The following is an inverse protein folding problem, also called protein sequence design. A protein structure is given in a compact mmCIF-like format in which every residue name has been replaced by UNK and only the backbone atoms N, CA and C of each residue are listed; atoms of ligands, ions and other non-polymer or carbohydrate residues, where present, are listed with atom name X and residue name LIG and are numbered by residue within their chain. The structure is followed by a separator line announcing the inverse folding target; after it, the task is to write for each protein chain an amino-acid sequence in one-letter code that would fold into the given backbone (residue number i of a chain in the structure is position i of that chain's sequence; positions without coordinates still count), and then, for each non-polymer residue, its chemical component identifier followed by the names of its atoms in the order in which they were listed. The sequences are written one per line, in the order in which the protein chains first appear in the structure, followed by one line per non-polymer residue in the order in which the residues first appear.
data_IF_561742547761
#
_entry.id   IF_561742547761
#
_cell.length_a   1.000
_cell.length_b   1.000
_cell.length_c   1.000
_cell.angle_alpha   90.00
_cell.angle_beta   90.00
_cell.angle_gamma   90.00
#
_symmetry.space_group_name_H-M   'P 1'
#
loop_
_entity.id
_entity.type
_entity.pdbx_description
1 polymer ?
#
# COMPACT_ATOMS: atom_id res chain seq x y z
N UNK A 1 -11.69 13.26 -1.57
CA UNK A 1 -10.45 13.13 -0.15
C UNK A 1 -10.22 12.05 0.35
N UNK A 2 -9.08 11.84 1.44
CA UNK A 2 -9.00 10.54 2.00
C UNK A 2 -9.67 10.76 3.16
N UNK A 3 -10.58 9.89 3.56
CA UNK A 3 -11.30 9.12 4.46
C UNK A 3 -10.78 8.50 5.85
N UNK A 4 -10.67 7.81 6.73
CA UNK A 4 -10.12 7.30 7.58
C UNK A 4 -9.90 5.86 6.74
N UNK A 5 -10.78 5.25 6.02
CA UNK A 5 -10.62 4.31 5.21
C UNK A 5 -9.44 4.23 4.36
N UNK A 6 -8.73 5.31 3.97
CA UNK A 6 -7.65 5.25 3.14
C UNK A 6 -6.33 5.49 3.72
N UNK A 7 -6.35 6.54 4.98
CA UNK A 7 -5.64 6.72 5.92
C UNK A 7 -5.00 5.40 6.66
N UNK A 8 -5.87 4.45 7.28
CA UNK A 8 -5.40 3.53 7.94
C UNK A 8 -5.15 2.29 6.88
N UNK A 9 -5.82 2.06 5.22
CA UNK A 9 -4.77 1.30 4.26
C UNK A 9 -3.09 1.29 4.72
N UNK A 10 -2.87 0.22 5.52
CA UNK A 10 -1.23 -0.54 5.07
C UNK A 10 -0.82 -0.65 3.95
N UNK A 11 -1.61 -0.93 2.50
CA UNK A 11 -1.07 -0.39 1.54
C UNK A 11 -0.39 0.09 0.87
N UNK A 12 -1.62 1.59 1.02
CA UNK A 12 -1.53 2.83 0.85
C UNK A 12 0.10 3.36 1.27
N UNK A 13 0.18 3.88 3.15
CA UNK A 13 1.02 4.02 3.60
C UNK A 13 2.30 3.28 3.86
N UNK A 14 2.34 2.34 3.74
CA UNK A 14 3.88 1.23 3.32
C UNK A 14 4.39 1.76 2.28
N UNK A 15 4.24 2.28 1.28
CA UNK A 15 4.73 3.19 0.32
C UNK A 15 5.55 4.11 0.64
N UNK A 16 5.16 4.93 1.33
CA UNK A 16 6.06 5.87 1.82
C UNK A 16 7.03 5.64 2.93
N UNK A 17 6.80 4.67 3.92
CA UNK A 17 7.46 3.97 4.58
C UNK A 17 8.53 3.28 3.79
N UNK A 18 8.71 2.90 2.68
CA UNK A 18 9.73 2.50 1.82
C UNK A 18 10.52 3.50 1.24
N UNK A 19 9.92 4.31 0.84
CA UNK A 19 10.86 5.59 0.35
C UNK A 19 11.28 6.19 1.27
N UNK A 20 11.29 6.42 2.77
CA UNK A 20 11.82 7.04 3.89
C UNK A 20 13.10 6.39 4.42
N UNK A 21 13.09 4.87 3.95
CA UNK A 21 14.17 4.31 4.29
C UNK A 21 14.67 4.20 2.99
N UNK A 22 14.53 3.69 1.97
CA UNK A 22 15.51 4.22 0.72
C UNK A 22 16.16 5.85 0.49
N UNK A 23 15.06 6.26 0.94
CA UNK A 23 15.96 8.12 1.27
C UNK A 23 16.88 7.88 2.22
N UNK A 24 16.91 7.48 3.26
CA UNK A 24 17.99 7.59 4.02
C UNK A 24 19.25 6.32 3.87
N UNK A 25 18.93 5.41 2.90
CA UNK A 25 20.13 4.93 2.59
C UNK A 25 20.63 5.44 1.18
N UNK A 26 19.80 5.51 0.44
CA UNK A 26 20.63 6.89 -0.44
C UNK A 26 21.42 8.15 -0.16
N UNK A 27 21.13 9.05 0.94
CA UNK A 27 21.63 10.06 0.82
C UNK A 27 22.25 10.22 2.17
N UNK A 28 22.10 9.17 2.87
CA UNK A 28 22.80 8.90 4.14
C UNK A 28 22.45 9.96 5.18
N UNK A 29 21.04 10.31 5.37
CA UNK A 29 20.01 10.75 6.19
C UNK A 29 19.21 10.31 7.29
N UNK A 30 20.01 10.39 8.67
CA UNK A 30 19.07 9.17 9.41
C UNK A 30 18.07 9.51 9.15
N UNK A 31 17.11 8.41 9.97
CA UNK A 31 15.79 8.19 9.80
C UNK A 31 14.92 9.17 10.36
N UNK A 32 15.27 9.37 11.41
CA UNK A 32 14.41 10.75 12.59
C UNK A 32 14.33 12.16 12.18
N UNK A 33 15.29 12.44 11.11
CA UNK A 33 15.35 13.66 10.47
C UNK A 33 14.25 13.43 9.37
N UNK A 34 13.67 12.66 8.66
CA UNK A 34 12.89 12.64 7.70
C UNK A 34 11.46 12.29 7.91
N UNK A 35 10.68 13.05 7.43
CA UNK A 35 9.08 13.14 7.66
C UNK A 35 8.60 12.36 6.03
N UNK A 36 7.59 12.19 6.09
CA UNK A 36 6.26 11.60 5.03
C UNK A 36 5.35 12.04 5.11
N UNK A 37 5.05 12.39 3.85
CA UNK A 37 3.06 12.72 4.05
C UNK A 37 2.47 12.63 2.68
N UNK A 38 1.07 12.45 2.59
CA UNK A 38 0.82 12.80 1.45
C UNK A 38 -0.20 13.65 1.42
N UNK A 39 0.02 13.97 -0.03
CA UNK A 39 -0.53 15.71 -0.77
C UNK A 39 -1.76 15.41 -1.76
N UNK A 40 -3.00 15.48 -0.66
CA UNK A 40 -4.09 14.98 -1.82
C UNK A 40 -4.64 15.97 -2.30
N UNK A 41 -4.72 16.29 -4.13
CA UNK A 41 -5.48 17.15 -4.67
C UNK A 41 -6.92 16.81 -5.19
N UNK A 42 -7.50 17.27 -4.24
CA UNK A 42 -9.14 17.40 -4.87
C UNK A 42 -9.34 17.80 -6.32
N UNK A 43 -10.02 16.68 -6.91
CA UNK A 43 -10.54 17.51 -8.37
C UNK A 43 -11.65 18.07 -8.58
N UNK A 44 -12.71 17.84 -7.33
CA UNK A 44 -13.89 18.57 -7.75
C UNK A 44 -13.74 19.53 -6.06
N UNK A 45 -14.30 20.35 -6.56
CA UNK A 45 -14.58 21.20 -4.72
C UNK A 45 -16.17 21.92 -5.43
N UNK A 46 -17.11 21.42 -4.42
CA UNK A 46 -18.52 21.82 -4.47
C UNK A 46 -18.61 23.32 -4.77
N UNK A 47 -19.32 23.94 -5.88
CA UNK A 47 -19.64 25.13 -6.72
C UNK A 47 -20.32 26.07 -5.41
N UNK A 48 -21.31 25.22 -4.37
CA UNK A 48 -21.82 26.24 -3.62
C UNK A 48 -21.34 25.77 -1.95
N UNK A 49 -20.92 26.15 -1.69
CA UNK A 49 -20.38 26.14 -0.10
C UNK A 49 -19.94 27.61 0.95
N UNK A 50 -20.68 27.58 2.09
CA UNK A 50 -20.77 28.45 2.53
C UNK A 50 -19.44 28.47 3.76
N UNK A 51 -18.98 27.32 3.67
CA UNK A 51 -17.56 27.61 3.99
C UNK A 51 -16.01 27.67 2.94
N UNK A 52 -14.70 28.11 3.35
CA UNK A 52 -13.41 27.86 2.58
C UNK A 52 -13.25 26.34 2.60
N UNK A 53 -13.64 25.68 1.60
CA UNK A 53 -12.90 24.53 1.22
C UNK A 53 -11.66 24.54 0.26
N UNK A 54 -10.41 23.89 0.78
CA UNK A 54 -9.50 23.76 0.38
C UNK A 54 -9.60 22.68 -0.58
N UNK A 55 -8.58 22.53 -1.47
CA UNK A 55 -8.14 21.82 -2.37
C UNK A 55 -7.16 20.93 -2.23
N UNK A 56 -6.08 21.18 -1.02
CA UNK A 56 -5.23 20.44 -0.50
C UNK A 56 -5.14 19.97 0.78
N UNK A 57 -5.56 18.25 0.99
CA UNK A 57 -5.47 17.58 2.05
C UNK A 57 -3.92 17.23 2.13
N UNK A 58 -3.66 16.97 3.33
CA UNK A 58 -2.11 16.85 3.82
C UNK A 58 -2.34 15.59 5.47
N UNK A 59 -1.74 14.61 4.74
CA UNK A 59 -2.08 13.60 5.77
C UNK A 59 -0.44 13.03 5.55
N UNK A 60 -0.02 12.98 7.34
CA UNK A 60 1.05 12.62 7.85
C UNK A 60 1.27 11.25 8.64
N UNK A 61 1.04 10.62 8.08
CA UNK A 61 0.68 8.49 8.17
C UNK A 61 2.09 8.09 9.31
N UNK A 62 1.94 7.48 10.89
CA UNK A 62 2.82 7.20 11.04
C UNK A 62 3.80 6.46 10.62
N UNK A 63 5.25 7.19 11.13
CA UNK A 63 6.31 6.25 10.22
C UNK A 63 7.54 6.03 11.12
N UNK A 64 7.04 5.88 12.53
CA UNK A 64 8.16 5.71 13.74
C UNK A 64 8.50 4.30 13.63
N UNK A 65 9.37 3.81 14.26
CA UNK A 65 10.33 2.46 14.39
C UNK A 65 9.23 1.27 14.94
N UNK A 66 8.04 1.33 14.97
CA UNK A 66 7.37 0.59 15.07
C UNK A 66 6.37 -0.35 14.29
N UNK A 67 6.33 1.33 13.36
CA UNK A 67 5.70 1.23 11.43
C UNK A 67 6.35 0.73 10.74
N UNK A 68 7.98 1.07 10.41
CA UNK A 68 9.04 0.42 9.81
C UNK A 68 9.25 -1.13 10.22
N UNK A 69 9.38 -1.41 11.27
CA UNK A 69 9.57 -2.88 11.64
C UNK A 69 8.31 -3.83 11.21
N UNK A 70 7.39 -3.29 11.09
CA UNK A 70 5.83 -3.50 10.62
C UNK A 70 5.85 -4.15 9.10
N UNK A 71 6.52 -2.63 8.57
CA UNK A 71 6.54 -2.68 6.79
C UNK A 71 7.19 -3.68 6.22
N UNK A 72 8.59 -3.67 7.10
CA UNK A 72 9.87 -4.71 6.84
C UNK A 72 9.54 -5.77 7.01
N UNK A 73 8.76 -6.27 7.84
CA UNK A 73 8.54 -7.65 7.79
C UNK A 73 7.52 -7.96 6.94
N UNK A 74 6.13 -7.51 6.94
CA UNK A 74 5.68 -7.27 5.69
C UNK A 74 6.53 -7.80 4.21
N UNK A 75 7.21 -6.74 3.91
CA UNK A 75 8.26 -7.34 2.82
C UNK A 75 9.27 -8.16 2.75
N UNK A 76 9.59 -8.65 3.84
CA UNK A 76 10.60 -9.67 3.74
C UNK A 76 9.65 -11.13 4.00
N UNK A 77 8.55 -10.83 4.30
CA UNK A 77 7.77 -11.90 4.49
C UNK A 77 7.28 -12.32 3.12
N UNK A 78 7.14 -11.20 1.98
CA UNK A 78 6.30 -11.31 0.50
C UNK A 78 7.80 -11.18 -0.28
N UNK A 79 9.11 -11.33 -0.14
CA UNK A 79 10.18 -11.70 -0.61
C UNK A 79 10.81 -12.52 -0.70
N UNK A 80 10.59 -13.64 0.91
CA UNK A 80 10.68 -15.29 1.13
C UNK A 80 9.69 -15.96 0.39
N UNK A 81 8.57 -15.27 0.17
CA UNK A 81 7.22 -16.14 -0.81
C UNK A 81 7.50 -16.26 -2.29
N UNK A 82 8.58 -15.51 -2.24
CA UNK A 82 7.98 -14.93 -3.91
C UNK A 82 9.21 -15.71 -4.66
N UNK A 83 10.22 -15.34 -3.74
CA UNK A 83 12.26 -15.48 -4.42
C UNK A 83 13.13 -17.04 -3.45
N UNK A 84 13.85 -17.25 -4.28
CA UNK A 84 14.61 -18.00 -3.45
C UNK A 84 16.20 -17.63 -2.83
N UNK A 85 17.41 -18.33 -2.23
CA UNK A 85 18.22 -17.40 -1.74
C UNK A 85 19.54 -16.82 -2.75
N UNK A 86 18.78 -17.37 -3.89
CA UNK A 86 19.31 -17.25 -5.37
C UNK A 86 18.81 -15.56 -5.83
N UNK A 87 17.72 -15.62 -5.34
CA UNK A 87 17.06 -14.40 -6.30
C UNK A 87 16.10 -14.81 -7.31
N UNK A 88 15.77 -16.42 -7.26
CA UNK A 88 14.78 -16.56 -8.68
C UNK A 88 13.81 -17.10 -8.13
N UNK A 89 12.61 -16.84 -8.94
CA UNK A 89 11.04 -17.20 -8.56
C UNK A 89 11.13 -18.54 -8.11
N UNK A 90 10.39 -18.72 -7.09
CA UNK A 90 10.11 -20.30 -6.28
C UNK A 90 9.16 -20.71 -6.98
N UNK A 91 9.50 -21.97 -7.28
CA UNK A 91 8.22 -22.75 -8.35
C UNK A 91 8.08 -24.04 -7.67
N UNK A 92 8.59 -24.01 -6.37
CA UNK A 92 8.35 -25.42 -4.97
C UNK A 92 7.44 -25.39 -4.26
N UNK A 93 6.37 -23.80 -4.17
CA UNK A 93 4.87 -23.95 -3.60
C UNK A 93 3.99 -23.43 -4.26
N UNK A 94 2.60 -23.37 -3.96
CA UNK A 94 1.77 -22.93 -4.62
C UNK A 94 1.09 -21.68 -4.21
N UNK A 95 0.81 -20.46 -4.96
CA UNK A 95 0.06 -19.50 -4.39
C UNK A 95 -1.04 -19.16 -4.76
N UNK A 96 -1.32 -18.41 -3.78
CA UNK A 96 -2.76 -18.24 -3.19
C UNK A 96 -3.60 -16.93 -3.50
N UNK A 97 -4.86 -17.08 -4.45
CA UNK A 97 -5.10 -15.59 -4.50
C UNK A 97 -5.61 -15.01 -3.46
N UNK A 98 -5.75 -14.00 -3.82
CA UNK A 98 -6.95 -12.86 -2.24
C UNK A 98 -7.93 -12.49 -3.38
N UNK A 99 -8.82 -13.25 -2.69
CA UNK A 99 -10.52 -13.04 -3.52
C UNK A 99 -11.01 -12.13 -3.09
N UNK A 100 -11.81 -10.73 -3.49
CA UNK A 100 -12.24 -9.93 -2.88
C UNK A 100 -13.40 -9.40 -4.18
N UNK A 101 -13.88 -8.17 -4.07
CA UNK A 101 -15.09 -7.35 -4.27
C UNK A 101 -15.13 -7.83 -6.39
N UNK A 102 -13.45 -6.93 -6.53
CA UNK A 102 -13.50 -6.90 -7.82
C UNK A 102 -13.15 -7.93 -8.74
N UNK A 103 -13.45 -9.20 -8.00
CA UNK A 103 -13.60 -10.84 -8.70
C UNK A 103 -14.81 -10.55 -9.40
N UNK A 104 -15.80 -9.83 -9.43
CA UNK A 104 -16.96 -9.75 -9.96
C UNK A 104 -17.31 -9.40 -11.49
N UNK A 105 -15.92 -8.54 -11.35
CA UNK A 105 -15.83 -7.41 -12.68
C UNK A 105 -14.56 -8.40 -13.22
N UNK A 106 -14.28 -10.01 -12.93
CA UNK A 106 -12.93 -10.21 -13.49
C UNK A 106 -13.65 -11.17 -14.65
N UNK A 107 -12.62 -11.45 -15.80
CA UNK A 107 -13.44 -12.31 -16.67
C UNK A 107 -13.01 -13.37 -16.97
N UNK A 108 -12.62 -14.11 -15.75
CA UNK A 108 -12.29 -15.45 -15.30
C UNK A 108 -12.66 -15.63 -14.05
N UNK A 109 -14.39 -14.92 -13.75
CA UNK A 109 -14.70 -15.23 -12.25
C UNK A 109 -16.19 -16.25 -12.84
N UNK A 110 -16.28 -17.13 -11.66
CA UNK A 110 -16.75 -18.69 -12.03
C UNK A 110 -16.79 -19.41 -13.14
N UNK A 111 -15.72 -19.33 -14.09
CA UNK A 111 -14.83 -20.20 -14.66
C UNK A 111 -13.87 -21.30 -14.45
N UNK A 112 -13.58 -22.62 -15.32
CA UNK A 112 -12.62 -23.18 -14.92
C UNK A 112 -11.07 -22.85 -14.77
N UNK A 113 -10.98 -21.45 -15.20
CA UNK A 113 -10.02 -21.07 -15.34
C UNK A 113 -9.30 -20.22 -13.48
N UNK A 114 -10.25 -19.96 -13.11
CA UNK A 114 -10.37 -19.26 -11.85
C UNK A 114 -11.12 -20.00 -10.39
N UNK A 115 -10.50 -21.25 -9.66
CA UNK A 115 -11.09 -21.73 -8.76
C UNK A 115 -11.42 -20.66 -7.27
N UNK A 116 -10.63 -19.77 -7.36
CA UNK A 116 -11.10 -18.39 -6.18
C UNK A 116 -12.11 -18.03 -6.24
N UNK A 117 -12.52 -17.84 -7.81
CA UNK A 117 -14.23 -16.68 -7.61
C UNK A 117 -15.19 -17.54 -7.11
N UNK A 118 -15.26 -18.55 -6.86
CA UNK A 118 -16.64 -19.16 -6.66
C UNK A 118 -16.57 -19.23 -5.14
N UNK A 119 -15.74 -18.42 -3.98
CA UNK A 119 -15.89 -18.51 -2.85
C UNK A 119 -16.22 -17.16 -2.38
N UNK A 120 -16.44 -16.17 -3.02
CA UNK A 120 -17.45 -14.74 -2.97
C UNK A 120 -18.36 -15.25 -2.85
#
# INVERSE_FOLDING_TARGET
SWTDFHKKNFYKTSQLILYKQKYSEKFGVPLDKISVEFLILKRKVPKKSDWPISRLQRFEPAHGSVTLNKVNKAFNEFRELIFDSKGNYRTDREYNASPGSACKFCEFYDTEHCKWGKIL
#
